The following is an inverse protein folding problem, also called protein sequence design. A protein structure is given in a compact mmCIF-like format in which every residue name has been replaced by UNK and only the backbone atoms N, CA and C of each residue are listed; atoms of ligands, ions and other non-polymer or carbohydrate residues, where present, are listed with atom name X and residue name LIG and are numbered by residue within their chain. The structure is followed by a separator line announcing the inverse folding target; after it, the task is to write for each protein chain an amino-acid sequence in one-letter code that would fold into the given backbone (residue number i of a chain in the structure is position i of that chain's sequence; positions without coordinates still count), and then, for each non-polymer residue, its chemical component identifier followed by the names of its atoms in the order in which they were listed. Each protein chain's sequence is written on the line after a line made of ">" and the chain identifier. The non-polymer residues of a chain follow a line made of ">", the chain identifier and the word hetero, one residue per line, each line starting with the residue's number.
data_IF_577077048791
#
_entry.id   IF_577077048791
#
_cell.length_a   1.000
_cell.length_b   1.000
_cell.length_c   1.000
_cell.angle_alpha   90.00
_cell.angle_beta   90.00
_cell.angle_gamma   90.00
#
_symmetry.space_group_name_H-M   'P 1'
#
loop_
_entity.id
_entity.type
_entity.pdbx_description
1 polymer ?
#
# COMPACT_ATOMS: atom_id res chain seq x y z
N UNK A 1 19.79 0.73 4.09
CA UNK A 1 18.86 1.79 4.01
C UNK A 1 17.85 0.72 4.43
N UNK A 2 17.35 1.47 5.81
CA UNK A 2 15.90 0.29 6.40
C UNK A 2 14.95 0.63 5.54
N UNK A 3 14.43 -0.08 4.91
CA UNK A 3 13.18 -0.25 3.39
C UNK A 3 12.11 -0.77 4.24
N UNK A 4 11.38 -0.46 5.30
CA UNK A 4 10.21 -0.84 6.07
C UNK A 4 9.53 0.05 7.30
N UNK A 5 9.62 1.29 6.71
CA UNK A 5 9.19 2.03 7.81
C UNK A 5 8.77 3.50 7.14
N UNK A 6 7.42 3.44 7.09
CA UNK A 6 6.98 4.75 6.41
C UNK A 6 6.08 5.37 7.53
N UNK A 7 6.45 6.95 7.53
CA UNK A 7 6.03 7.88 8.61
C UNK A 7 4.35 7.97 8.42
N UNK A 8 3.90 8.21 7.27
CA UNK A 8 2.33 8.32 7.46
C UNK A 8 2.01 6.85 6.62
N UNK A 9 0.60 6.65 7.17
CA UNK A 9 -0.18 5.62 6.01
C UNK A 9 -0.54 5.55 4.82
N UNK A 10 -1.39 7.23 4.77
CA UNK A 10 -1.54 7.82 3.26
C UNK A 10 -0.63 7.86 2.53
N UNK A 11 1.05 8.16 2.78
CA UNK A 11 1.57 8.28 2.05
C UNK A 11 2.33 6.93 1.23
N UNK A 12 2.09 5.76 2.05
CA UNK A 12 2.83 4.54 2.10
C UNK A 12 1.50 3.93 1.05
N UNK A 13 0.47 4.07 1.20
CA UNK A 13 -1.06 3.71 0.37
C UNK A 13 -0.76 4.36 -1.35
N UNK A 14 -0.43 5.60 -1.03
CA UNK A 14 -0.64 6.56 -2.64
C UNK A 14 0.86 6.10 -3.03
N UNK A 15 2.26 5.75 -2.57
CA UNK A 15 3.15 5.34 -3.22
C UNK A 15 3.00 3.81 -3.75
N UNK A 16 2.45 2.67 -2.81
CA UNK A 16 2.11 1.46 -4.03
C UNK A 16 0.73 1.82 -4.87
N UNK A 17 -0.05 2.79 -4.80
CA UNK A 17 -1.21 3.33 -5.46
C UNK A 17 -0.86 3.84 -6.96
N UNK A 18 0.66 4.87 -7.10
CA UNK A 18 1.19 5.22 -7.96
C UNK A 18 2.27 4.55 -8.83
N UNK A 19 2.18 2.86 -8.81
CA UNK A 19 3.16 2.39 -9.27
C UNK A 19 1.90 1.13 -9.87
N UNK A 20 0.92 1.13 -9.23
CA UNK A 20 -0.24 0.31 -10.08
C UNK A 20 -1.53 0.78 -10.82
N UNK A 21 -1.54 2.13 -10.91
CA UNK A 21 -2.07 3.34 -11.48
C UNK A 21 -1.35 3.70 -12.71
N UNK A 22 -2.48 3.02 -13.86
CA UNK A 22 -1.97 4.28 -15.35
C UNK A 22 -2.27 3.67 -16.14
N UNK A 23 -2.56 4.26 -17.61
CA UNK A 23 -3.01 4.10 -19.05
C UNK A 23 -1.82 2.46 -19.23
N UNK A 24 -2.50 1.15 -19.41
CA UNK A 24 -1.98 0.17 -19.92
C UNK A 24 -1.62 -0.98 -18.30
N UNK A 25 -1.77 -0.29 -17.19
CA UNK A 25 -1.26 -1.21 -15.69
C UNK A 25 -2.41 -1.86 -15.12
N UNK A 26 -2.82 -2.27 -14.46
CA UNK A 26 -3.68 -3.47 -13.66
C UNK A 26 -4.66 -2.01 -12.91
N UNK A 27 -4.59 -1.01 -12.89
CA UNK A 27 -5.34 -0.20 -12.46
C UNK A 27 -5.51 0.77 -13.49
N UNK A 28 -6.09 1.26 -14.63
CA UNK A 28 -6.44 2.36 -15.14
C UNK A 28 -7.82 3.70 -14.73
N UNK A 29 -8.31 3.21 -14.19
CA UNK A 29 -9.71 3.87 -13.22
C UNK A 29 -9.08 4.60 -12.35
N UNK A 30 -9.04 6.12 -12.03
CA UNK A 30 -9.12 6.77 -10.66
C UNK A 30 -9.86 6.70 -9.97
N UNK A 31 -11.18 6.38 -10.09
CA UNK A 31 -12.05 6.04 -8.88
C UNK A 31 -11.37 4.60 -8.05
N UNK A 32 -11.16 3.64 -9.56
CA UNK A 32 -10.66 2.41 -8.66
C UNK A 32 -9.59 2.63 -8.11
N UNK A 33 -8.83 3.26 -7.96
CA UNK A 33 -7.59 3.66 -7.53
C UNK A 33 -7.57 4.06 -6.21
N UNK A 34 -8.41 5.43 -6.24
CA UNK A 34 -8.71 5.69 -5.28
C UNK A 34 -9.64 4.81 -3.91
N UNK A 35 -10.33 4.52 -4.24
CA UNK A 35 -10.84 3.67 -3.57
C UNK A 35 -9.89 2.14 -2.69
N UNK A 36 -9.42 1.54 -3.72
CA UNK A 36 -7.69 0.55 -3.30
C UNK A 36 -6.93 1.51 -2.99
N UNK A 37 -6.49 2.77 -2.35
CA UNK A 37 -5.31 3.76 -1.82
C UNK A 37 -6.16 3.70 -0.25
N UNK A 38 -7.77 3.89 -0.27
CA UNK A 38 -8.46 4.11 1.00
C UNK A 38 -8.32 2.69 1.71
N UNK A 39 -8.56 1.49 1.13
CA UNK A 39 -8.42 -0.14 1.89
C UNK A 39 -7.10 -0.09 2.17
N UNK A 40 -5.84 0.26 1.26
CA UNK A 40 -4.36 0.30 1.55
C UNK A 40 -4.05 1.08 2.47
N UNK A 41 -4.53 2.20 2.76
CA UNK A 41 -4.44 3.31 4.26
C UNK A 41 -4.62 2.73 5.62
N UNK A 42 -5.84 1.91 5.51
CA UNK A 42 -6.25 0.95 6.72
C UNK A 42 -5.34 -0.70 7.16
N UNK A 43 -4.66 -0.86 6.18
CA UNK A 43 -4.15 -1.96 6.12
C UNK A 43 -2.58 -1.16 6.96
N UNK A 44 -2.01 0.11 6.47
CA UNK A 44 -0.91 0.91 6.79
C UNK A 44 -0.98 0.77 8.10
N UNK A 45 -2.59 1.35 8.47
CA UNK A 45 -2.71 2.01 9.96
C UNK A 45 -2.71 0.52 10.70
N UNK A 46 -2.96 -0.58 10.70
CA UNK A 46 -2.64 -2.24 11.27
C UNK A 46 -1.22 -2.24 11.28
N UNK A 47 -0.54 -1.71 10.30
CA UNK A 47 1.14 -2.71 10.10
C UNK A 47 1.81 -1.88 10.80
N UNK A 48 1.62 -0.56 11.03
CA UNK A 48 1.97 0.48 12.07
C UNK A 48 1.97 0.60 13.34
N UNK A 49 0.22 -0.30 13.85
CA UNK A 49 0.10 -0.38 14.75
C UNK A 49 0.84 -1.54 16.07
N UNK A 50 0.61 -2.65 15.06
CA UNK A 50 1.44 -3.99 15.31
C UNK A 50 3.63 -3.74 14.48
N UNK A 51 3.86 -3.06 14.39
CA UNK A 51 5.27 -2.86 13.72
C UNK A 51 5.60 -3.84 12.85
N UNK A 52 4.67 -4.34 11.59
CA UNK A 52 4.80 -5.40 11.10
C UNK A 52 5.80 -5.25 9.87
N UNK A 53 6.32 -3.68 9.37
CA UNK A 53 6.68 -3.30 8.01
C UNK A 53 5.70 -2.77 7.41
N UNK A 54 5.94 -3.35 6.28
CA UNK A 54 5.55 -2.24 5.15
C UNK A 54 4.44 -2.60 3.96
N UNK A 55 3.80 -2.42 3.39
CA UNK A 55 2.66 -3.04 2.29
C UNK A 55 3.79 -3.35 1.28
N UNK A 56 4.85 -2.87 1.08
CA UNK A 56 5.93 -3.41 -0.03
C UNK A 56 6.28 -4.50 0.49
N UNK A 57 6.62 -4.81 1.58
CA UNK A 57 7.56 -5.95 1.71
C UNK A 57 6.72 -7.06 2.27
N UNK A 58 5.57 -6.97 1.92
CA UNK A 58 4.08 -8.15 2.37
C UNK A 58 3.91 -9.25 1.10
N UNK A 59 4.72 -10.39 1.35
CA UNK A 59 4.85 -11.43 0.53
C UNK A 59 3.26 -12.21 0.54
N UNK A 60 2.84 -13.04 -0.43
CA UNK A 60 1.59 -14.16 0.09
C UNK A 60 1.62 -15.50 1.18
N UNK A 61 3.40 -15.67 1.13
CA UNK A 61 3.79 -16.50 2.39
C UNK A 61 3.19 -16.16 3.58
N UNK A 62 3.13 -14.79 4.02
CA UNK A 62 2.96 -14.21 4.97
C UNK A 62 1.55 -13.73 5.47
N UNK A 63 0.60 -14.54 4.57
CA UNK A 63 -0.82 -14.61 4.73
C UNK A 63 -1.83 -15.73 5.03
N UNK A 64 -0.56 -16.88 4.94
CA UNK A 64 -1.18 -18.06 5.33
C UNK A 64 -1.17 -18.22 6.42
#
# INVERSE_FOLDING_TARGET
>A
MAKGHFAKSEKQAASVMKEMQGKGNAIESVGTARNYEQALKTCCDYLKEFKLGSLRELTPEQAK
#
